data_IF_206750805353
#
_entry.id   IF_206750805353
#
_cell.length_a   1.000
_cell.length_b   1.000
_cell.length_c   1.000
_cell.angle_alpha   90.00
_cell.angle_beta   90.00
_cell.angle_gamma   90.00
#
_symmetry.space_group_name_H-M   'P 1'
#
loop_
_entity.id
_entity.type
_entity.pdbx_description
1 polymer ?
#
# COMPACT_ATOMS: atom_id res chain seq x y z
N UNK A 1 -39.75 30.26 10.69
CA UNK A 1 -38.40 30.19 10.91
C UNK A 1 -37.37 30.13 10.19
N UNK A 2 -36.87 31.04 10.07
CA UNK A 2 -35.35 30.48 9.14
C UNK A 2 -34.25 29.70 10.24
N UNK A 3 -34.19 28.74 9.32
CA UNK A 3 -32.77 28.33 10.02
C UNK A 3 -31.98 28.30 8.67
N UNK A 4 -31.02 28.93 9.16
CA UNK A 4 -29.45 29.28 8.13
C UNK A 4 -28.47 28.19 9.02
N UNK A 5 -28.20 27.43 7.60
CA UNK A 5 -27.35 26.39 7.16
C UNK A 5 -25.86 27.50 7.37
N UNK A 6 -25.13 27.00 8.39
CA UNK A 6 -23.56 27.39 8.44
C UNK A 6 -22.94 26.22 7.90
N UNK A 7 -21.87 26.77 6.64
CA UNK A 7 -21.25 26.01 5.71
C UNK A 7 -20.26 26.51 6.63
N UNK A 8 -19.73 25.24 7.31
CA UNK A 8 -17.70 26.01 7.61
C UNK A 8 -16.99 25.33 6.38
N UNK A 9 -16.68 26.08 5.72
CA UNK A 9 -15.08 25.96 4.48
C UNK A 9 -14.02 25.93 5.11
N UNK A 10 -13.00 24.80 5.49
CA UNK A 10 -12.03 24.48 5.65
C UNK A 10 -10.57 25.28 4.83
N UNK A 11 -10.38 25.95 4.73
CA UNK A 11 -9.56 26.64 3.60
C UNK A 11 -8.21 26.23 3.85
N UNK A 12 -7.25 25.70 3.18
CA UNK A 12 -5.98 24.65 2.94
C UNK A 12 -4.83 25.98 2.15
N UNK A 13 -3.98 26.17 3.63
CA UNK A 13 -3.01 27.14 2.95
C UNK A 13 -1.82 26.38 2.74
N UNK A 14 -1.22 26.35 1.41
CA UNK A 14 0.07 26.21 0.97
C UNK A 14 1.01 27.07 1.33
N UNK A 15 1.82 26.69 2.56
CA UNK A 15 3.35 27.40 2.56
C UNK A 15 4.44 27.13 1.63
N UNK A 16 4.95 27.80 1.19
CA UNK A 16 6.28 27.64 0.12
C UNK A 16 7.11 27.78 1.58
N UNK A 17 8.53 27.20 0.87
CA UNK A 17 9.71 27.97 1.03
C UNK A 17 10.70 27.28 0.89
N UNK A 18 11.46 28.02 -0.16
CA UNK A 18 12.37 27.96 -1.19
C UNK A 18 13.64 27.81 0.23
N UNK A 19 14.98 27.16 0.20
CA UNK A 19 16.00 28.26 0.72
C UNK A 19 17.16 26.75 -0.17
N UNK A 20 17.36 27.49 -1.22
CA UNK A 20 18.64 27.62 -1.94
C UNK A 20 20.33 26.38 -1.25
N UNK A 21 20.46 25.52 -2.45
CA UNK A 21 21.74 24.85 -2.16
C UNK A 21 23.14 25.45 -1.45
N UNK A 22 23.48 24.97 -0.48
CA UNK A 22 25.03 24.97 -0.58
C UNK A 22 25.69 23.57 -0.45
N UNK A 23 26.92 22.98 -1.13
CA UNK A 23 27.45 22.51 -1.35
C UNK A 23 28.85 22.67 -0.16
N UNK A 24 28.84 21.67 0.66
CA UNK A 24 30.04 21.28 1.62
C UNK A 24 30.50 20.38 1.40
N UNK A 25 31.71 20.10 0.73
CA UNK A 25 32.78 18.71 0.62
C UNK A 25 33.18 18.10 1.65
N UNK A 26 32.03 16.91 2.25
CA UNK A 26 32.86 16.13 3.42
C UNK A 26 33.41 14.81 2.79
N UNK A 27 35.00 14.96 3.27
CA UNK A 27 35.92 13.95 2.92
C UNK A 27 35.61 12.85 3.42
N UNK A 28 36.38 11.27 2.84
CA UNK A 28 35.80 10.61 3.48
C UNK A 28 36.52 10.03 4.70
N UNK A 29 35.53 9.42 5.34
CA UNK A 29 36.35 9.25 7.41
C UNK A 29 35.75 7.80 7.47
N UNK A 30 36.78 7.02 6.91
CA UNK A 30 36.83 5.71 7.68
C UNK A 30 36.15 5.45 8.48
N UNK A 31 35.61 4.94 9.38
CA UNK A 31 35.27 4.17 10.73
C UNK A 31 35.04 3.33 10.81
N UNK A 32 36.32 3.18 11.34
CA UNK A 32 36.97 1.64 11.87
C UNK A 32 35.47 0.93 12.80
N UNK A 33 34.88 -0.24 12.52
CA UNK A 33 34.09 -0.81 13.03
C UNK A 33 34.25 -1.22 14.35
N UNK A 34 33.95 -0.51 15.78
CA UNK A 34 34.60 -1.38 16.84
C UNK A 34 33.84 -2.75 17.26
N UNK A 35 34.28 -3.66 17.37
CA UNK A 35 34.17 -5.12 18.03
C UNK A 35 32.88 -5.62 18.72
N UNK A 36 32.47 -4.50 19.11
CA UNK A 36 31.39 -4.27 20.62
C UNK A 36 29.88 -4.58 19.73
N UNK A 37 29.50 -4.96 18.72
CA UNK A 37 28.24 -4.69 17.59
C UNK A 37 27.72 -6.64 17.79
N UNK A 38 28.93 -7.24 18.09
CA UNK A 38 28.81 -8.41 18.34
C UNK A 38 27.93 -8.97 19.56
N UNK A 39 27.60 -8.59 20.35
CA UNK A 39 26.89 -8.62 21.52
C UNK A 39 25.82 -8.55 22.84
N UNK A 40 24.91 -7.32 21.02
CA UNK A 40 23.58 -7.57 21.73
C UNK A 40 22.86 -8.76 22.15
N UNK A 41 22.71 -8.53 23.11
CA UNK A 41 21.72 -9.97 23.44
C UNK A 41 20.12 -9.68 23.05
N UNK A 42 19.78 -10.16 22.66
CA UNK A 42 18.38 -10.02 21.75
C UNK A 42 17.40 -10.02 23.20
N UNK A 43 16.18 -9.00 23.32
CA UNK A 43 15.37 -8.72 24.09
C UNK A 43 14.28 -10.30 23.60
N UNK A 44 14.32 -11.01 25.19
CA UNK A 44 13.60 -12.04 25.48
C UNK A 44 12.03 -11.57 25.30
N UNK A 45 11.35 -11.90 24.55
CA UNK A 45 9.97 -11.75 24.53
C UNK A 45 9.57 -13.07 23.92
N UNK A 46 8.50 -13.24 25.08
CA UNK A 46 7.85 -14.26 25.30
C UNK A 46 7.33 -14.98 24.05
N UNK A 47 7.63 -15.48 23.18
CA UNK A 47 7.05 -16.30 22.07
C UNK A 47 6.05 -17.11 22.27
N UNK A 48 4.82 -17.16 22.23
CA UNK A 48 3.62 -18.41 22.56
C UNK A 48 3.57 -19.09 21.44
N UNK A 49 4.84 -20.39 21.58
CA UNK A 49 4.65 -21.09 20.71
C UNK A 49 3.38 -21.94 20.88
N UNK A 50 2.20 -21.77 20.11
CA UNK A 50 1.26 -22.82 19.65
C UNK A 50 1.80 -24.10 19.00
N UNK A 51 1.71 -25.01 19.47
CA UNK A 51 1.97 -26.05 18.71
C UNK A 51 2.03 -26.33 17.30
N UNK A 52 3.36 -26.57 16.92
CA UNK A 52 4.13 -26.99 15.62
C UNK A 52 3.40 -28.20 14.83
N UNK A 53 2.14 -27.93 13.51
CA UNK A 53 2.10 -28.46 12.58
C UNK A 53 2.60 -27.76 11.63
N UNK A 54 3.60 -28.64 10.55
CA UNK A 54 4.31 -28.47 9.82
C UNK A 54 3.99 -27.37 8.60
N UNK A 55 4.09 -26.45 9.32
CA UNK A 55 3.65 -25.39 8.29
C UNK A 55 4.64 -23.50 8.77
N UNK A 56 4.96 -23.08 7.37
CA UNK A 56 6.14 -22.01 7.53
C UNK A 56 5.02 -20.85 8.15
N UNK A 57 6.19 -20.59 9.69
CA UNK A 57 5.88 -19.43 10.27
C UNK A 57 5.51 -18.11 9.79
N UNK A 58 4.24 -17.77 9.42
CA UNK A 58 4.04 -16.34 9.14
C UNK A 58 4.11 -15.59 10.30
N UNK A 59 5.36 -15.41 10.49
CA UNK A 59 5.82 -14.05 11.83
C UNK A 59 4.72 -13.16 11.53
N UNK A 60 3.96 -12.60 12.73
CA UNK A 60 3.55 -10.96 12.66
C UNK A 60 4.43 -10.21 13.10
N UNK A 61 5.66 -9.27 12.48
CA UNK A 61 6.13 -8.18 12.94
C UNK A 61 5.33 -7.22 13.34
N UNK A 62 5.68 -6.72 14.52
CA UNK A 62 4.93 -5.44 15.35
C UNK A 62 5.50 -4.33 14.48
N UNK A 63 4.85 -3.29 14.37
CA UNK A 63 4.90 -2.00 14.00
C UNK A 63 6.18 -2.07 12.95
N UNK A 64 5.92 -3.21 12.05
CA UNK A 64 6.75 -2.99 10.83
C UNK A 64 6.48 -2.06 9.26
N UNK A 65 7.45 -1.72 8.75
CA UNK A 65 7.02 -1.01 7.73
C UNK A 65 5.90 -1.60 6.91
N UNK A 66 4.41 -0.58 6.71
CA UNK A 66 3.70 -0.91 5.68
C UNK A 66 4.16 -1.27 4.01
N UNK A 67 3.61 -2.45 3.73
CA UNK A 67 4.00 -3.14 2.49
C UNK A 67 3.23 -2.91 1.56
N UNK A 68 1.72 -3.35 1.94
CA UNK A 68 0.73 -3.00 0.98
C UNK A 68 0.75 -2.16 -0.13
N UNK A 69 0.78 -2.21 -1.29
CA UNK A 69 1.24 -1.53 -2.56
C UNK A 69 1.99 -0.86 -3.00
N UNK A 70 1.94 -1.13 -4.24
CA UNK A 70 3.23 -0.66 -5.14
C UNK A 70 4.04 0.48 -5.25
N UNK A 71 3.62 1.58 -4.37
CA UNK A 71 4.41 2.79 -4.22
C UNK A 71 3.96 3.31 -2.93
N UNK A 72 5.09 4.14 -2.69
CA UNK A 72 4.83 5.22 -1.53
C UNK A 72 3.16 5.86 -1.28
N UNK A 73 2.79 6.46 -2.64
CA UNK A 73 1.30 7.06 -2.60
C UNK A 73 0.45 5.93 -2.09
N UNK A 74 0.63 4.85 -2.73
CA UNK A 74 -0.34 3.54 -2.95
C UNK A 74 -0.53 2.85 -1.49
N UNK A 75 0.73 2.73 -0.46
CA UNK A 75 1.04 2.11 0.80
C UNK A 75 0.78 3.04 1.45
N UNK A 76 0.45 4.53 1.37
CA UNK A 76 0.27 5.28 2.28
C UNK A 76 -0.95 5.80 1.93
N UNK A 77 -1.83 5.38 1.09
CA UNK A 77 -3.50 5.18 0.99
C UNK A 77 -3.86 4.33 2.04
N UNK A 78 -3.16 2.69 1.43
CA UNK A 78 -3.97 1.45 2.38
C UNK A 78 -3.92 1.06 3.27
N UNK A 79 -2.75 2.00 4.25
CA UNK A 79 -2.01 2.06 5.79
C UNK A 79 -3.31 2.57 5.86
N UNK A 80 -4.13 4.26 5.87
CA UNK A 80 -5.00 4.91 6.06
C UNK A 80 -6.38 4.09 6.06
N UNK A 81 -6.65 3.71 5.12
CA UNK A 81 -7.66 2.84 4.70
C UNK A 81 -7.67 1.63 7.03
N UNK A 82 -6.67 0.70 6.40
CA UNK A 82 -6.86 0.00 7.72
C UNK A 82 -6.53 0.69 8.89
N UNK A 83 -5.88 1.58 9.26
CA UNK A 83 -5.84 2.52 10.37
C UNK A 83 -6.67 2.90 10.91
N UNK A 84 -7.81 3.56 9.96
CA UNK A 84 -9.33 3.87 10.04
C UNK A 84 -10.33 3.11 10.46
N UNK A 85 -10.24 1.66 10.08
CA UNK A 85 -11.47 0.60 10.61
C UNK A 85 -10.88 -0.31 10.99
N UNK A 86 -9.87 -0.83 11.05
CA UNK A 86 -9.46 -1.69 12.18
C UNK A 86 -7.62 -1.59 12.51
N UNK A 87 -7.46 -0.62 13.40
CA UNK A 87 -5.87 0.01 13.62
C UNK A 87 -5.04 -1.43 14.18
N UNK A 88 -5.92 -2.13 15.11
CA UNK A 88 -5.41 -3.26 16.07
C UNK A 88 -5.11 -4.39 15.02
N UNK A 89 -5.43 -4.52 13.97
CA UNK A 89 -5.38 -5.56 12.93
C UNK A 89 -4.13 -4.98 11.72
N UNK A 90 -3.85 -3.85 11.70
CA UNK A 90 -2.78 -3.38 11.07
C UNK A 90 -1.72 -4.27 11.13
N UNK A 91 -0.97 -5.28 11.69
CA UNK A 91 0.34 -5.84 11.42
C UNK A 91 0.12 -7.26 11.02
N UNK A 92 -1.31 -7.84 11.49
CA UNK A 92 -1.91 -8.76 10.60
C UNK A 92 -1.92 -8.65 9.40
N UNK A 93 -2.78 -7.49 8.89
CA UNK A 93 -2.99 -6.85 7.70
C UNK A 93 -1.33 -6.69 6.98
N UNK A 94 -0.67 -6.12 7.37
CA UNK A 94 0.63 -5.95 6.39
C UNK A 94 1.01 -7.50 6.37
N UNK A 95 1.24 -8.67 7.22
CA UNK A 95 1.56 -9.68 7.11
C UNK A 95 0.98 -10.20 5.82
N UNK A 96 0.25 -10.27 6.01
CA UNK A 96 -0.37 -10.58 4.50
C UNK A 96 -0.33 -10.29 3.40
N UNK A 97 0.37 -9.02 2.97
CA UNK A 97 0.49 -7.69 2.15
C UNK A 97 2.63 -8.87 1.70
N UNK A 98 3.17 -8.36 3.15
CA UNK A 98 4.37 -9.13 2.64
C UNK A 98 4.33 -11.02 2.47
N UNK A 99 3.47 -11.46 2.84
CA UNK A 99 3.73 -13.05 1.89
C UNK A 99 2.97 -12.95 0.59
N UNK A 100 2.66 -11.63 0.29
CA UNK A 100 1.80 -11.35 -1.10
C UNK A 100 2.97 -11.50 -1.99
N UNK A 101 3.68 -10.36 -1.86
CA UNK A 101 4.59 -9.63 -2.71
C UNK A 101 5.98 -10.83 -2.12
N UNK A 102 6.16 -11.46 -1.06
CA UNK A 102 7.37 -12.99 -1.36
C UNK A 102 6.81 -14.12 -2.43
N UNK A 103 5.48 -14.30 -2.55
CA UNK A 103 4.77 -14.80 -3.16
C UNK A 103 4.89 -14.59 -4.58
N UNK A 104 5.06 -13.27 -5.11
CA UNK A 104 4.79 -12.37 -6.40
C UNK A 104 6.47 -13.32 -6.77
N UNK A 105 7.59 -12.40 -5.91
CA UNK A 105 8.82 -12.27 -6.21
C UNK A 105 9.60 -13.87 -6.03
N UNK A 106 8.95 -15.14 -5.86
CA UNK A 106 8.95 -16.38 -6.21
C UNK A 106 8.12 -16.55 -7.51
N UNK A 107 7.47 -15.74 -7.96
CA UNK A 107 6.65 -16.09 -9.31
C UNK A 107 6.13 -17.85 -9.08
N UNK A 108 5.13 -17.90 -7.99
CA UNK A 108 4.33 -18.88 -7.72
C UNK A 108 2.56 -18.61 -8.63
N UNK A 109 2.63 -17.65 -9.24
CA UNK A 109 1.44 -17.90 -10.19
C UNK A 109 0.53 -16.72 -9.20
N UNK A 110 0.07 -15.76 -10.21
CA UNK A 110 -0.40 -14.50 -10.14
C UNK A 110 -2.07 -15.49 -9.74
N UNK A 111 -2.78 -15.88 -9.70
CA UNK A 111 -3.86 -16.46 -8.87
C UNK A 111 -3.74 -17.04 -7.80
N UNK A 112 -2.98 -17.94 -7.73
CA UNK A 112 -2.28 -18.81 -6.66
C UNK A 112 -2.10 -17.67 -5.67
N UNK A 113 -1.12 -16.61 -5.56
CA UNK A 113 -0.52 -15.45 -4.71
C UNK A 113 -2.09 -14.63 -3.97
N UNK A 114 -2.82 -14.24 -5.28
CA UNK A 114 -4.01 -13.14 -4.76
C UNK A 114 -4.71 -14.88 -4.04
N UNK A 115 -5.29 -15.64 -4.63
CA UNK A 115 -5.77 -16.36 -3.48
C UNK A 115 -5.59 -16.70 -2.35
N UNK A 116 -4.29 -16.99 -1.95
CA UNK A 116 -3.52 -17.26 -1.05
C UNK A 116 -3.76 -15.59 -0.08
N UNK A 117 -3.61 -14.59 -0.64
CA UNK A 117 -3.47 -13.02 -0.04
C UNK A 117 -4.85 -13.22 0.52
N UNK A 118 -5.71 -13.43 -0.55
CA UNK A 118 -7.59 -13.35 0.02
C UNK A 118 -7.77 -13.92 1.09
N UNK A 119 -7.39 -15.07 0.98
CA UNK A 119 -7.89 -16.15 2.48
C UNK A 119 -7.09 -15.89 3.82
N UNK A 120 -5.51 -14.88 3.48
CA UNK A 120 -5.24 -14.62 4.23
C UNK A 120 -5.85 -13.47 5.05
N UNK A 121 -6.33 -12.46 4.39
CA UNK A 121 -7.60 -10.73 4.42
C UNK A 121 -8.69 -11.65 5.30
N UNK A 122 -9.23 -12.66 4.55
CA UNK A 122 -10.31 -13.15 4.79
C UNK A 122 -9.83 -13.82 6.46
N UNK A 123 -9.18 -14.31 6.94
CA UNK A 123 -8.57 -15.22 8.22
C UNK A 123 -8.46 -13.94 9.13
N UNK A 124 -7.83 -12.96 8.80
CA UNK A 124 -6.79 -12.52 9.81
C UNK A 124 -7.97 -10.62 10.13
N UNK A 125 -8.85 -10.66 9.43
CA UNK A 125 -9.76 -9.42 9.27
C UNK A 125 -10.65 -10.05 10.51
N UNK A 126 -11.31 -11.47 10.71
CA UNK A 126 -12.32 -11.77 11.15
C UNK A 126 -12.90 -11.18 12.97
N UNK A 127 -11.87 -10.64 13.71
CA UNK A 127 -12.34 -10.17 14.46
C UNK A 127 -12.50 -8.40 14.79
N UNK A 128 -13.21 -8.07 13.37
CA UNK A 128 -13.42 -6.42 12.88
C UNK A 128 -14.16 -6.48 11.88
N UNK A 129 -15.84 -6.92 11.77
CA UNK A 129 -17.10 -6.56 10.52
C UNK A 129 -16.41 -5.71 9.99
N UNK A 130 -16.00 -4.59 9.89
CA UNK A 130 -15.70 -3.23 8.41
C UNK A 130 -14.19 -4.59 7.62
N UNK A 131 -13.80 -4.37 8.51
CA UNK A 131 -12.38 -5.14 7.70
C UNK A 131 -12.33 -6.47 6.88
N UNK A 132 -13.57 -7.22 7.76
CA UNK A 132 -13.40 -8.53 7.25
C UNK A 132 -14.70 -8.58 6.08
N UNK A 133 -15.94 -7.78 6.09
CA UNK A 133 -16.87 -7.45 5.23
C UNK A 133 -16.29 -6.72 4.31
N UNK A 134 -15.89 -5.90 4.09
CA UNK A 134 -15.41 -4.42 3.43
C UNK A 134 -14.07 -4.55 3.10
N UNK A 135 -13.30 -4.49 3.72
CA UNK A 135 -11.63 -3.82 3.17
C UNK A 135 -11.44 -5.76 2.87
N UNK A 136 -11.39 -6.61 3.59
CA UNK A 136 -10.71 -7.87 2.87
C UNK A 136 -11.38 -8.35 1.32
N UNK A 137 -12.51 -8.23 1.31
CA UNK A 137 -12.70 -8.53 -0.52
C UNK A 137 -12.41 -6.99 -1.42
N UNK A 138 -12.42 -6.40 -1.11
CA UNK A 138 -12.02 -4.67 -1.14
C UNK A 138 -10.51 -4.83 -1.85
N UNK A 139 -9.31 -5.15 -0.96
CA UNK A 139 -8.36 -5.32 -1.14
C UNK A 139 -7.74 -6.49 -2.04
N UNK A 140 -8.64 -7.71 -1.90
CA UNK A 140 -8.88 -9.01 -2.69
C UNK A 140 -8.87 -8.38 -4.49
N UNK A 141 -9.67 -8.01 -4.49
CA UNK A 141 -10.65 -7.95 -5.84
C UNK A 141 -9.58 -6.26 -6.37
N UNK A 142 -9.13 -5.47 -5.62
CA UNK A 142 -7.76 -4.64 -6.68
C UNK A 142 -6.57 -5.70 -6.87
N UNK A 143 -6.19 -6.80 -5.82
CA UNK A 143 -4.98 -7.35 -6.37
C UNK A 143 -5.54 -8.22 -7.89
N UNK A 144 -6.44 -8.86 -7.56
CA UNK A 144 -6.66 -9.62 -8.87
C UNK A 144 -7.50 -8.74 -10.28
N UNK A 145 -7.54 -7.45 -9.82
CA UNK A 145 -7.58 -6.65 -11.39
C UNK A 145 -6.32 -5.56 -11.39
N UNK A 146 -5.76 -5.46 -10.48
CA UNK A 146 -4.39 -4.57 -11.20
C UNK A 146 -3.49 -5.18 -10.32
N UNK A 147 -3.53 -6.67 -10.30
CA UNK A 147 -2.04 -6.94 -9.63
C UNK A 147 -0.99 -7.72 -11.18
N UNK A 148 -1.45 -7.42 -12.38
CA UNK A 148 -1.02 -8.22 -13.23
C UNK A 148 0.62 -7.55 -13.53
N UNK A 149 0.59 -6.05 -13.60
CA UNK A 149 1.74 -5.75 -13.56
C UNK A 149 2.65 -5.86 -12.47
N UNK A 150 2.24 -5.69 -11.46
CA UNK A 150 2.92 -5.65 -10.00
C UNK A 150 3.76 -7.23 -9.94
N UNK A 151 3.02 -8.07 -10.41
CA UNK A 151 3.37 -9.58 -10.71
C UNK A 151 4.37 -9.93 -11.71
N UNK A 152 4.54 -9.43 -13.11
CA UNK A 152 5.72 -9.74 -13.79
C UNK A 152 6.84 -8.47 -13.41
N UNK A 153 6.60 -7.13 -12.86
CA UNK A 153 7.72 -6.52 -12.51
C UNK A 153 8.18 -7.35 -11.51
N UNK A 154 7.81 -8.16 -10.23
CA UNK A 154 8.47 -8.72 -9.17
C UNK A 154 9.67 -10.09 -9.86
N UNK A 155 9.25 -10.34 -10.95
CA UNK A 155 10.29 -11.06 -11.75
C UNK A 155 11.97 -11.15 -11.61
N UNK A 156 12.68 -11.64 -11.19
CA UNK A 156 13.15 -11.54 -10.92
C UNK A 156 14.57 -11.35 -12.31
N UNK A 157 13.89 -11.46 -13.02
CA UNK A 157 14.65 -11.39 -14.86
C UNK A 157 13.60 -10.22 -15.51
N UNK A 158 12.64 -9.45 -15.04
CA UNK A 158 11.70 -8.33 -15.47
C UNK A 158 12.95 -7.23 -16.90
N UNK A 159 12.39 -7.65 -17.78
CA UNK A 159 13.30 -6.43 -18.53
C UNK A 159 12.25 -5.59 -18.47
N UNK A 160 12.09 -4.18 -18.17
CA UNK A 160 11.60 -3.20 -18.77
C UNK A 160 11.58 -2.51 -19.66
N UNK A 161 10.48 -3.58 -20.53
CA UNK A 161 10.41 -3.10 -22.23
C UNK A 161 9.52 -1.60 -21.62
N UNK A 162 10.28 -0.61 -21.82
CA UNK A 162 10.01 0.99 -22.16
C UNK A 162 8.85 0.86 -23.25
N UNK A 163 7.55 0.71 -23.21
CA UNK A 163 6.84 0.60 -24.78
C UNK A 163 5.55 1.34 -23.81
N UNK A 164 6.05 2.50 -23.26
CA UNK A 164 5.41 3.83 -23.19
C UNK A 164 4.41 3.87 -24.16
N UNK A 165 3.56 3.07 -25.02
CA UNK A 165 2.24 3.52 -26.02
C UNK A 165 1.74 5.04 -25.11
N UNK A 166 2.08 6.29 -25.49
CA UNK A 166 1.73 7.51 -25.09
C UNK A 166 0.35 7.62 -25.77
N UNK A 167 -0.65 7.05 -24.77
CA UNK A 167 -2.13 7.23 -24.51
C UNK A 167 -2.33 8.89 -24.60
N UNK A 168 -2.42 8.88 -26.19
CA UNK A 168 -3.16 10.46 -26.37
C UNK A 168 -4.53 10.03 -26.37
N UNK A 169 -4.81 11.11 -24.78
CA UNK A 169 -5.85 11.37 -23.95
C UNK A 169 -6.39 12.67 -25.10
N UNK A 170 -7.03 12.55 -25.79
CA UNK A 170 -8.35 12.81 -26.75
C UNK A 170 -9.38 12.91 -26.19
N UNK A 171 -9.57 13.67 -25.35
CA UNK A 171 -11.12 13.93 -24.39
C UNK A 171 -11.43 15.50 -24.86
N UNK A 172 -12.28 15.32 -25.74
CA UNK A 172 -12.71 16.39 -27.10
C UNK A 172 -14.40 16.89 -26.24
N UNK A 173 -14.12 17.85 -25.27
CA UNK A 173 -15.11 18.42 -24.70
C UNK A 173 -16.23 19.34 -25.48
N UNK A 174 -15.83 19.80 -26.56
CA UNK A 174 -16.52 20.80 -27.57
C UNK A 174 -17.50 20.12 -27.91
N UNK A 175 -18.85 19.46 -27.63
CA UNK A 175 -19.93 18.94 -28.42
C UNK A 175 -21.41 19.11 -27.96
N UNK A 176 -21.21 19.71 -26.39
CA UNK A 176 -23.05 19.55 -25.16
C UNK A 176 -23.41 21.35 -25.12
N UNK A 177 -22.43 22.38 -25.73
CA UNK A 177 -23.44 23.58 -25.83
C UNK A 177 -24.21 24.15 -26.57
N UNK A 178 -24.38 23.32 -28.03
CA UNK A 178 -25.40 24.09 -29.18
C UNK A 178 -26.59 23.66 -29.24
N UNK A 179 -27.15 22.61 -28.78
CA UNK A 179 -28.60 21.90 -28.77
C UNK A 179 -29.60 22.32 -28.37
N UNK A 180 -29.65 23.49 -27.44
CA UNK A 180 -30.91 23.84 -26.47
C UNK A 180 -31.36 25.40 -27.16
N UNK A 181 -30.87 25.82 -28.42
CA UNK A 181 -31.41 27.26 -28.96
C UNK A 181 -33.02 26.97 -30.07
N UNK A 182 -33.22 26.03 -30.12
CA UNK A 182 -33.86 26.01 -31.04
C UNK A 182 -35.47 24.93 -31.16
N UNK A 183 -36.42 25.09 -30.16
CA UNK A 183 -37.34 25.12 -30.18
C UNK A 183 -38.49 26.14 -29.34
N UNK A 184 -38.47 26.98 -30.62
CA UNK A 184 -39.72 28.07 -30.64
C UNK A 184 -39.41 28.80 -31.97
N UNK A 185 -40.72 27.99 -32.66
CA UNK A 185 -41.30 28.38 -34.10
C UNK A 185 -42.20 27.90 -34.34
#
# INVERSE_FOLDING_TARGET
MRATWLLLIVVVTASESATSSSSTTQKPTTTTISAEIRNAKLPQGTVRLQRLQTTKIVAVLKNAPWECGTDEFTKSISEGEIMAKCPKLRDHWNSCCYQHDNCYDAQSGQQFCDDTFCSCLERRSRSSKSCHDESAPLFCDLVRTFGEDAYIASAPNATTTTESTVEKDDYDYESHVLKNATSSG
#
